data_IF_079552807229
#
_entry.id   IF_079552807229
#
_cell.length_a   1.000
_cell.length_b   1.000
_cell.length_c   1.000
_cell.angle_alpha   90.00
_cell.angle_beta   90.00
_cell.angle_gamma   90.00
#
_symmetry.space_group_name_H-M   'P 1'
#
loop_
_entity.id
_entity.type
_entity.pdbx_description
1 polymer ?
#
# COMPACT_ATOMS: atom_id res chain seq x y z
N UNK A 1 13.52 10.13 7.06
CA UNK A 1 13.46 8.32 7.36
C UNK A 1 11.90 7.92 7.85
N UNK A 2 11.63 7.19 7.28
CA UNK A 2 9.85 6.73 7.98
C UNK A 2 9.66 6.59 9.46
N UNK A 3 10.61 5.31 9.65
CA UNK A 3 11.15 5.40 11.04
C UNK A 3 12.20 5.99 11.70
N UNK A 4 12.26 6.33 12.64
CA UNK A 4 13.35 7.04 13.44
C UNK A 4 13.96 5.58 14.13
N UNK A 5 15.44 6.07 14.38
CA UNK A 5 16.54 5.02 14.61
C UNK A 5 16.11 4.62 16.01
N UNK A 6 15.24 5.42 16.54
CA UNK A 6 14.65 5.14 18.25
C UNK A 6 13.29 4.12 18.37
N UNK A 7 13.95 3.11 19.02
CA UNK A 7 13.24 2.02 19.11
C UNK A 7 11.45 2.45 19.76
N UNK A 8 11.82 3.80 20.74
CA UNK A 8 10.79 4.61 21.62
C UNK A 8 9.95 5.19 20.63
N UNK A 9 10.26 5.59 19.32
CA UNK A 9 9.58 6.21 18.23
C UNK A 9 8.49 5.85 17.79
N UNK A 10 6.66 5.86 18.27
CA UNK A 10 5.41 5.05 17.46
C UNK A 10 5.44 6.28 16.26
N UNK A 11 5.08 6.10 15.23
CA UNK A 11 4.28 6.59 13.92
C UNK A 11 3.04 5.89 13.61
N UNK A 12 2.29 7.56 13.68
CA UNK A 12 0.63 6.91 13.47
C UNK A 12 0.39 7.60 12.21
N UNK A 13 0.21 6.72 11.25
CA UNK A 13 -0.49 6.91 9.90
C UNK A 13 -1.65 6.89 10.00
N UNK A 14 -2.28 6.62 8.36
CA UNK A 14 -4.20 6.26 8.17
C UNK A 14 -3.55 6.51 6.73
N UNK A 15 -4.50 5.49 6.30
CA UNK A 15 -4.47 4.88 5.05
C UNK A 15 -6.01 5.13 4.16
N UNK A 16 -5.21 6.22 2.84
CA UNK A 16 -6.42 6.06 1.58
C UNK A 16 -6.29 5.35 0.81
N UNK A 17 -6.80 4.26 0.54
CA UNK A 17 -6.40 3.10 -0.26
C UNK A 17 -6.99 4.26 -2.02
N UNK A 18 -8.19 4.68 -1.86
CA UNK A 18 -8.31 5.81 -2.83
C UNK A 18 -9.29 6.65 -2.56
N UNK A 19 -9.31 7.54 -3.49
CA UNK A 19 -10.18 9.05 -4.08
C UNK A 19 -11.37 8.73 -4.94
N UNK A 20 -10.95 7.81 -5.78
CA UNK A 20 -12.06 6.93 -6.75
C UNK A 20 -11.55 5.85 -6.82
N UNK A 21 -12.32 4.65 -6.48
CA UNK A 21 -11.46 3.20 -6.59
C UNK A 21 -10.53 2.73 -7.62
N UNK A 22 -9.58 2.41 -7.99
CA UNK A 22 -8.57 2.52 -8.75
C UNK A 22 -8.74 3.16 -9.92
N UNK A 23 -8.95 4.07 -9.80
CA UNK A 23 -9.16 5.30 -10.90
C UNK A 23 -8.21 6.74 -10.95
N UNK A 24 -7.59 6.81 -9.59
CA UNK A 24 -7.05 8.00 -9.23
C UNK A 24 -5.62 8.08 -10.23
N UNK A 25 -5.08 7.25 -10.88
CA UNK A 25 -3.41 7.45 -11.39
C UNK A 25 -4.00 6.93 -13.13
N UNK A 26 -3.69 7.70 -14.39
CA UNK A 26 -3.97 7.44 -15.23
C UNK A 26 -5.45 7.17 -15.61
N UNK A 27 -5.22 7.31 -17.18
CA UNK A 27 -6.94 6.80 -18.12
C UNK A 27 -7.41 5.76 -17.51
N UNK A 28 -8.46 5.35 -17.49
CA UNK A 28 -9.32 4.21 -17.76
C UNK A 28 -10.47 4.10 -18.99
N UNK A 29 -11.10 3.14 -19.43
CA UNK A 29 -12.43 2.84 -20.14
C UNK A 29 -13.47 4.03 -19.40
N UNK A 30 -13.28 4.18 -18.06
CA UNK A 30 -14.51 5.38 -17.32
C UNK A 30 -13.82 6.46 -17.63
N UNK A 31 -12.73 7.13 -17.47
CA UNK A 31 -12.14 8.14 -16.80
C UNK A 31 -10.97 8.53 -17.98
N UNK A 32 -11.48 8.45 -19.31
CA UNK A 32 -10.09 8.73 -20.70
C UNK A 32 -9.48 9.82 -20.39
N UNK A 33 -10.11 10.81 -19.84
CA UNK A 33 -9.09 12.24 -19.54
C UNK A 33 -7.76 12.06 -18.61
N UNK A 34 -8.24 10.83 -17.56
CA UNK A 34 -6.98 10.55 -16.61
C UNK A 34 -7.85 10.40 -14.97
N UNK A 35 -6.63 10.72 -14.12
CA UNK A 35 -7.53 10.28 -13.10
C UNK A 35 -7.31 11.55 -12.52
N UNK A 36 -6.71 11.70 -11.10
CA UNK A 36 -6.74 12.95 -9.85
C UNK A 36 -6.41 14.36 -10.79
N UNK A 37 -5.59 14.53 -11.80
CA UNK A 37 -5.10 15.74 -12.35
C UNK A 37 -6.47 15.89 -13.09
N UNK A 38 -6.79 15.73 -13.43
CA UNK A 38 -8.68 15.30 -14.56
C UNK A 38 -9.57 15.61 -13.87
N UNK A 39 -9.72 15.32 -12.52
CA UNK A 39 -10.57 15.56 -12.01
C UNK A 39 -11.23 16.41 -10.99
N UNK A 40 -11.48 17.49 -10.56
CA UNK A 40 -10.83 18.36 -9.41
C UNK A 40 -11.70 18.25 -8.57
N UNK A 41 -13.16 17.66 -8.46
CA UNK A 41 -13.70 17.40 -7.44
C UNK A 41 -12.46 16.22 -6.56
N UNK A 42 -12.34 15.22 -7.19
CA UNK A 42 -11.36 13.78 -6.49
C UNK A 42 -9.98 14.92 -6.12
N UNK A 43 -9.49 15.71 -6.31
CA UNK A 43 -8.39 16.31 -6.49
C UNK A 43 -8.79 17.17 -5.22
N UNK A 44 -9.96 18.27 -5.05
CA UNK A 44 -10.21 18.67 -3.92
C UNK A 44 -10.58 17.99 -2.61
N UNK A 45 -11.18 16.83 -3.07
CA UNK A 45 -11.62 15.72 -1.63
C UNK A 45 -10.41 14.88 -1.20
N UNK A 46 -8.92 15.04 -2.02
CA UNK A 46 -7.24 14.47 -1.69
C UNK A 46 -7.25 16.21 -0.60
N UNK A 47 -7.19 17.35 -1.00
CA UNK A 47 -7.01 18.60 -0.72
C UNK A 47 -7.44 18.64 0.58
N UNK A 48 -8.66 18.30 1.13
CA UNK A 48 -9.28 17.74 2.05
C UNK A 48 -9.01 17.60 3.06
N UNK A 49 -8.81 16.14 2.56
CA UNK A 49 -8.19 15.11 3.56
C UNK A 49 -6.60 15.15 3.95
N UNK A 50 -6.01 15.40 3.32
CA UNK A 50 -4.96 16.12 3.80
C UNK A 50 -4.26 17.01 4.44
N UNK A 51 -5.56 18.23 4.38
CA UNK A 51 -5.69 19.31 5.26
C UNK A 51 -5.65 18.87 6.49
N UNK A 52 -6.68 17.76 6.39
CA UNK A 52 -7.53 17.09 8.03
C UNK A 52 -6.39 16.81 8.95
N UNK A 53 -5.00 15.62 7.68
CA UNK A 53 -4.20 14.85 8.11
C UNK A 53 -3.02 15.85 8.84
N UNK A 54 -2.67 17.03 8.54
CA UNK A 54 -1.52 18.08 8.53
C UNK A 54 -2.77 18.63 10.02
N UNK A 55 -3.51 19.08 10.66
CA UNK A 55 -4.52 19.53 11.10
C UNK A 55 -4.26 18.41 12.57
N UNK A 56 -3.99 17.46 12.15
CA UNK A 56 -4.59 16.09 13.10
C UNK A 56 -3.15 15.50 13.79
N UNK A 57 -1.83 16.19 12.71
CA UNK A 57 -0.71 15.75 12.94
C UNK A 57 -0.15 14.59 12.41
N UNK A 58 -0.96 13.92 11.82
CA UNK A 58 -0.49 12.50 10.97
C UNK A 58 0.19 12.75 9.87
N UNK A 59 1.38 12.29 9.52
CA UNK A 59 2.21 13.12 9.04
C UNK A 59 2.54 12.14 7.51
N UNK A 60 1.90 10.74 7.89
CA UNK A 60 2.08 9.57 6.33
C UNK A 60 0.75 8.62 6.25
N UNK A 61 0.43 8.70 4.73
CA UNK A 61 -0.46 8.52 4.41
C UNK A 61 -0.11 7.31 3.44
N UNK A 62 -0.65 6.48 3.23
CA UNK A 62 -0.51 5.08 2.66
C UNK A 62 -1.43 4.85 1.61
N UNK A 63 -1.51 5.05 0.16
CA UNK A 63 -2.25 5.39 -0.99
C UNK A 63 -2.15 4.18 -1.66
N UNK A 64 -2.41 4.00 -2.92
CA UNK A 64 -2.92 2.75 -3.59
C UNK A 64 -2.89 3.63 -5.21
N UNK A 65 -2.22 3.05 -5.74
CA UNK A 65 -1.40 3.34 -6.97
C UNK A 65 -2.25 2.82 -8.20
N UNK A 66 -1.83 1.82 -8.59
CA UNK A 66 -2.21 0.78 -9.72
C UNK A 66 -3.50 -0.53 -9.81
N UNK A 67 -3.82 -0.54 -8.33
CA UNK A 67 -4.93 -1.15 -7.95
C UNK A 67 -4.64 -2.61 -8.71
N UNK A 68 -5.80 -3.03 -9.49
CA UNK A 68 -5.99 -4.03 -10.51
C UNK A 68 -5.10 -3.86 -11.94
N UNK A 69 -4.67 -2.82 -11.88
CA UNK A 69 -4.23 -2.37 -13.40
C UNK A 69 -5.53 -2.20 -14.64
N UNK A 70 -6.58 -1.33 -13.90
CA UNK A 70 -7.83 -0.92 -14.29
C UNK A 70 -7.17 0.69 -14.88
N UNK A 71 -6.50 1.11 -14.72
CA UNK A 71 -6.27 2.64 -15.01
C UNK A 71 -4.70 2.20 -15.00
N UNK A 72 -4.20 3.66 -16.09
CA UNK A 72 -2.99 4.41 -15.72
C UNK A 72 -1.71 3.16 -16.84
N UNK A 73 -2.25 1.94 -17.06
CA UNK A 73 -1.49 0.70 -17.60
C UNK A 73 -1.86 0.48 -18.66
N UNK A 74 -0.98 0.71 -20.09
CA UNK A 74 -1.49 0.59 -21.28
C UNK A 74 -0.61 -0.72 -21.46
N UNK A 75 -2.26 -1.86 -22.09
CA UNK A 75 -1.77 -3.81 -22.78
C UNK A 75 -1.47 -3.72 -23.93
N UNK A 76 -0.63 -4.09 -24.68
CA UNK A 76 -1.22 -4.79 -25.96
C UNK A 76 -2.19 -6.13 -26.25
N UNK A 77 -1.96 -6.61 -27.20
CA UNK A 77 -2.99 -7.54 -27.58
C UNK A 77 -2.56 -9.15 -26.71
N UNK A 78 -1.62 -9.12 -26.10
CA UNK A 78 -1.54 -10.07 -25.51
C UNK A 78 -0.99 -10.11 -23.78
N UNK A 79 -2.00 -8.94 -24.42
CA UNK A 79 -2.28 -8.48 -22.31
C UNK A 79 -0.80 -8.07 -21.51
N UNK A 80 0.58 -7.64 -22.39
CA UNK A 80 1.32 -7.56 -21.36
C UNK A 80 1.17 -5.71 -21.51
N UNK A 81 1.88 -5.37 -20.22
CA UNK A 81 2.48 -3.77 -19.89
C UNK A 81 3.31 -3.37 -21.08
N UNK A 82 2.66 -2.30 -22.29
CA UNK A 82 3.59 -1.67 -22.80
C UNK A 82 3.95 -0.46 -22.26
N UNK A 83 3.61 0.32 -20.75
CA UNK A 83 4.28 1.50 -20.43
C UNK A 83 2.97 2.04 -19.79
N UNK A 84 3.16 3.38 -18.88
CA UNK A 84 2.25 4.00 -18.69
C UNK A 84 1.69 5.12 -19.56
N UNK A 85 0.20 5.28 -19.41
CA UNK A 85 -0.24 6.80 -20.28
C UNK A 85 0.28 7.64 -19.74
N UNK A 86 0.17 9.17 -20.46
CA UNK A 86 0.94 9.93 -20.45
C UNK A 86 0.27 10.72 -19.23
N UNK A 87 -1.03 10.37 -18.64
CA UNK A 87 -1.98 11.26 -17.62
C UNK A 87 -1.28 10.59 -16.46
N UNK A 88 -0.97 9.31 -16.34
CA UNK A 88 -0.71 8.62 -14.69
C UNK A 88 0.41 9.63 -13.94
N UNK A 89 1.87 10.34 -14.89
CA UNK A 89 2.65 10.80 -14.07
C UNK A 89 1.61 12.33 -13.41
N UNK A 90 1.03 12.94 -14.44
CA UNK A 90 0.34 14.06 -14.05
C UNK A 90 -0.57 13.72 -12.77
N UNK A 91 -0.73 12.74 -12.82
CA UNK A 91 -1.73 12.92 -11.27
C UNK A 91 -0.73 12.50 -9.98
N UNK A 92 0.17 11.63 -10.26
CA UNK A 92 1.12 11.46 -9.33
C UNK A 92 2.27 12.85 -9.28
N UNK A 93 2.10 14.11 -9.80
CA UNK A 93 2.91 14.76 -9.59
C UNK A 93 1.84 15.61 -8.78
N UNK A 94 0.16 15.86 -9.08
CA UNK A 94 -0.54 16.22 -8.39
C UNK A 94 -0.83 15.97 -6.93
N UNK A 95 -0.87 14.67 -7.10
CA UNK A 95 -1.23 13.71 -5.24
C UNK A 95 0.48 14.44 -4.57
N UNK A 96 1.73 14.65 -5.05
CA UNK A 96 2.60 14.88 -4.37
C UNK A 96 2.94 15.96 -4.31
N UNK A 97 2.75 17.08 -5.09
CA UNK A 97 2.38 18.55 -5.11
C UNK A 97 1.49 18.67 -3.50
N UNK A 98 -0.11 18.06 -3.81
CA UNK A 98 -0.65 18.07 -2.97
C UNK A 98 -0.13 17.86 -1.09
N UNK A 99 0.31 16.46 -1.22
CA UNK A 99 0.68 16.03 -0.42
C UNK A 99 2.03 17.39 0.71
N UNK A 100 2.61 17.74 -0.58
CA UNK A 100 3.80 18.43 0.27
C UNK A 100 3.42 19.42 0.53
N UNK A 101 2.10 20.26 0.00
CA UNK A 101 1.85 21.48 0.98
C UNK A 101 0.75 21.41 2.22
N UNK A 102 0.62 20.15 2.23
CA UNK A 102 -0.11 19.76 3.57
C UNK A 102 1.13 18.92 4.22
N UNK A 103 2.60 19.42 4.41
CA UNK A 103 3.91 18.92 5.11
C UNK A 103 3.46 16.74 5.65
N UNK A 104 2.46 16.26 4.19
CA UNK A 104 2.26 15.05 4.47
C UNK A 104 2.75 14.33 3.67
N UNK A 105 3.63 13.36 3.97
CA UNK A 105 4.36 12.38 2.88
C UNK A 105 3.32 11.21 2.60
N UNK A 106 3.48 10.49 1.34
CA UNK A 106 2.79 9.30 1.04
C UNK A 106 3.47 8.15 0.89
N UNK A 107 3.57 7.20 1.29
CA UNK A 107 3.76 5.67 0.87
C UNK A 107 2.59 5.11 -0.18
N UNK A 108 2.96 5.55 -1.00
CA UNK A 108 2.60 5.15 -2.58
C UNK A 108 2.39 3.40 -2.36
N UNK A 109 1.26 2.57 -2.41
CA UNK A 109 1.63 1.53 -2.76
C UNK A 109 1.38 1.00 -4.14
N UNK A 110 2.30 0.39 -4.76
CA UNK A 110 2.26 -0.03 -6.26
C UNK A 110 0.69 -0.52 -6.95
N UNK A 111 0.89 -1.54 -6.12
CA UNK A 111 0.18 -2.93 -6.67
C UNK A 111 -0.69 -3.44 -5.49
N UNK A 112 -1.73 -4.10 -5.83
CA UNK A 112 -2.79 -4.52 -5.13
C UNK A 112 -3.00 -5.87 -5.25
N UNK A 113 -3.50 -7.32 -4.46
CA UNK A 113 -3.49 -8.19 -4.47
C UNK A 113 -4.80 -9.00 -5.74
N UNK A 114 -5.88 -7.42 -6.14
CA UNK A 114 -6.76 -7.38 -6.74
C UNK A 114 -6.52 -8.03 -8.45
N UNK A 115 -5.20 -7.26 -8.53
CA UNK A 115 -4.28 -7.73 -9.95
C UNK A 115 -4.62 -8.94 -10.19
N UNK A 116 -4.58 -10.44 -9.20
CA UNK A 116 -4.52 -11.67 -9.18
C UNK A 116 -6.24 -11.62 -8.73
N UNK A 117 -7.21 -11.17 -9.21
CA UNK A 117 -8.82 -11.49 -9.08
C UNK A 117 -8.99 -12.30 -10.29
N UNK A 118 -10.17 -13.22 -10.50
CA UNK A 118 -10.73 -13.22 -11.40
C UNK A 118 -11.04 -12.20 -12.30
N UNK A 119 -10.97 -12.43 -13.11
CA UNK A 119 -11.54 -11.40 -14.27
C UNK A 119 -12.96 -10.91 -14.49
N UNK A 120 -13.69 -9.68 -14.48
CA UNK A 120 -14.51 -9.19 -14.50
C UNK A 120 -14.67 -8.10 -15.62
N UNK A 121 -15.20 -8.20 -16.15
CA UNK A 121 -15.71 -7.07 -17.53
C UNK A 121 -17.02 -6.18 -16.60
N UNK A 122 -16.70 -4.52 -16.58
CA UNK A 122 -17.39 -3.93 -16.19
C UNK A 122 -17.74 -2.17 -16.84
N UNK A 123 -18.78 -2.41 -17.32
CA UNK A 123 -18.85 -1.44 -18.44
C UNK A 123 -17.74 -1.27 -19.44
N UNK A 124 -17.22 -2.18 -19.78
CA UNK A 124 -16.12 -2.26 -21.28
C UNK A 124 -14.92 -2.12 -20.21
N UNK A 125 -14.61 -2.62 -18.61
CA UNK A 125 -13.42 -1.73 -18.35
C UNK A 125 -12.92 -3.19 -17.71
N UNK A 126 -11.69 -4.09 -18.03
CA UNK A 126 -11.39 -5.04 -17.86
C UNK A 126 -10.83 -4.68 -15.82
N UNK A 127 -11.37 -5.59 -14.69
CA UNK A 127 -11.10 -5.57 -13.74
C UNK A 127 -10.72 -7.14 -13.25
N UNK A 128 -9.36 -7.21 -12.39
CA UNK A 128 -8.70 -8.25 -12.48
C UNK A 128 -8.04 -9.23 -13.34
N UNK A 129 -7.98 -10.06 -13.32
CA UNK A 129 -7.31 -11.30 -14.49
C UNK A 129 -6.33 -11.23 -14.60
N UNK A 130 -5.53 -10.62 -14.38
CA UNK A 130 -3.97 -10.54 -14.35
C UNK A 130 -2.72 -10.95 -14.08
N UNK A 131 -3.13 -12.06 -13.50
CA UNK A 131 -2.32 -13.21 -12.93
C UNK A 131 -1.13 -13.41 -13.84
N UNK A 132 -0.98 -13.59 -14.39
CA UNK A 132 0.23 -13.85 -15.51
C UNK A 132 1.35 -13.01 -15.65
N UNK A 133 0.46 -11.72 -15.06
CA UNK A 133 2.11 -10.49 -14.96
C UNK A 133 2.90 -10.80 -13.47
N UNK A 134 2.19 -11.84 -12.79
CA UNK A 134 3.11 -12.22 -11.61
C UNK A 134 3.21 -13.44 -12.02
N UNK A 135 3.42 -14.70 -12.33
CA UNK A 135 2.90 -15.93 -12.36
C UNK A 135 4.26 -16.16 -13.88
N UNK A 136 4.08 -15.43 -14.61
CA UNK A 136 4.69 -15.71 -15.75
C UNK A 136 6.08 -14.93 -16.13
N UNK A 137 7.50 -15.18 -16.16
CA UNK A 137 8.19 -14.74 -16.38
C UNK A 137 8.23 -13.29 -17.50
N UNK A 138 7.94 -13.62 -18.66
CA UNK A 138 7.30 -12.13 -19.71
C UNK A 138 6.54 -11.49 -18.82
N UNK A 139 5.37 -11.72 -18.33
CA UNK A 139 4.41 -10.79 -17.83
C UNK A 139 4.96 -9.56 -16.52
N UNK A 140 5.72 -10.35 -15.06
CA UNK A 140 6.94 -10.35 -14.73
C UNK A 140 7.81 -9.06 -15.40
N UNK A 141 8.54 -9.47 -15.97
CA UNK A 141 9.72 -8.78 -16.72
C UNK A 141 9.00 -7.39 -17.47
N UNK A 142 7.82 -7.20 -18.29
CA UNK A 142 6.89 -6.24 -18.76
C UNK A 142 6.46 -5.28 -17.67
N UNK A 143 5.86 -6.11 -16.34
CA UNK A 143 5.32 -5.34 -15.47
C UNK A 143 6.37 -4.68 -14.86
N UNK A 144 7.77 -4.27 -14.64
CA UNK A 144 8.82 -4.45 -13.40
C UNK A 144 9.36 -3.06 -14.66
N UNK A 145 10.15 -4.00 -15.88
CA UNK A 145 10.05 -2.83 -16.78
C UNK A 145 9.37 -1.80 -17.51
N UNK A 146 8.35 -1.88 -17.71
CA UNK A 146 7.80 -1.08 -18.10
C UNK A 146 6.93 0.06 -17.48
N UNK A 147 6.28 -0.65 -16.36
CA UNK A 147 5.23 0.05 -15.33
C UNK A 147 6.14 0.85 -14.12
N UNK A 148 6.36 -0.31 -13.41
CA UNK A 148 7.41 -0.36 -12.10
C UNK A 148 8.19 1.11 -12.22
N UNK A 149 9.70 0.26 -12.89
CA UNK A 149 10.55 1.36 -12.59
C UNK A 149 10.60 2.60 -13.26
N UNK A 150 9.58 3.08 -14.24
CA UNK A 150 9.90 4.27 -15.18
C UNK A 150 8.98 5.63 -13.49
N UNK A 151 8.09 4.22 -13.17
CA UNK A 151 7.40 5.66 -11.63
C UNK A 151 8.75 5.51 -10.64
N UNK A 152 9.46 4.53 -10.29
CA UNK A 152 10.48 4.43 -9.18
C UNK A 152 11.90 5.77 -9.45
N UNK A 153 12.33 5.60 -11.08
CA UNK A 153 13.36 6.43 -11.35
C UNK A 153 13.12 8.03 -11.51
N UNK A 154 11.41 8.14 -11.84
CA UNK A 154 11.12 9.66 -11.91
C UNK A 154 11.16 10.05 -10.65
N UNK A 155 10.71 9.30 -9.61
CA UNK A 155 10.20 9.99 -8.31
C UNK A 155 11.29 9.71 -6.86
N UNK A 156 12.61 8.61 -7.94
CA UNK A 156 13.62 8.12 -6.91
C UNK A 156 14.10 9.24 -5.73
N UNK A 157 14.26 10.56 -6.13
CA UNK A 157 14.75 11.74 -5.09
C UNK A 157 13.47 12.04 -4.65
N UNK A 158 12.59 12.49 -4.60
CA UNK A 158 11.43 13.03 -4.46
C UNK A 158 11.16 12.31 -2.52
N UNK A 159 11.16 13.45 -1.93
CA UNK A 159 11.29 13.52 -0.13
C UNK A 159 9.65 13.27 0.37
N UNK A 160 8.81 13.69 -0.37
CA UNK A 160 7.60 13.62 -0.16
C UNK A 160 7.28 12.20 -0.28
N UNK A 161 7.81 11.51 -0.78
CA UNK A 161 7.63 9.62 -0.86
C UNK A 161 8.65 9.07 0.47
N UNK A 162 7.70 8.65 1.52
CA UNK A 162 7.91 8.22 2.65
C UNK A 162 8.81 7.13 2.70
N UNK A 163 8.43 6.10 1.68
CA UNK A 163 8.60 4.43 1.70
C UNK A 163 7.54 3.89 0.09
N UNK A 164 8.62 2.96 -0.79
CA UNK A 164 7.75 2.29 -1.59
C UNK A 164 6.98 1.32 -1.15
N UNK A 165 5.76 0.73 -1.01
CA UNK A 165 4.81 -0.43 -0.80
C UNK A 165 4.57 -1.25 -2.37
N UNK A 166 5.26 -2.44 -2.29
CA UNK A 166 5.68 -3.06 -3.69
C UNK A 166 4.05 -3.71 -3.91
N UNK A 167 3.34 -4.37 -3.21
CA UNK A 167 2.27 -4.85 -3.27
C UNK A 167 1.58 -5.09 -1.90
N UNK A 168 -0.20 -5.01 -1.86
CA UNK A 168 -0.80 -5.38 -0.86
C UNK A 168 -1.31 -6.32 -0.94
N UNK A 169 -1.11 -7.02 0.39
CA UNK A 169 -1.63 -8.57 0.53
C UNK A 169 -1.37 -9.99 -0.26
N UNK A 170 -0.03 -9.80 -0.74
CA UNK A 170 0.08 -10.80 -1.87
C UNK A 170 -0.29 -12.19 -1.48
N UNK A 171 -0.01 -12.02 -0.17
CA UNK A 171 -0.62 -13.66 0.34
C UNK A 171 -2.18 -14.35 -0.47
N UNK A 172 -2.81 -13.08 -0.72
CA UNK A 172 -4.29 -13.44 -1.88
C UNK A 172 -4.20 -13.67 -2.92
N UNK A 173 -2.93 -13.64 -3.53
CA UNK A 173 -2.60 -13.59 -4.70
C UNK A 173 -2.75 -15.24 -5.29
N UNK A 174 -2.15 -16.23 -3.87
CA UNK A 174 -1.78 -17.63 -3.67
C UNK A 174 -3.22 -18.37 -4.12
N UNK A 175 -4.10 -17.78 -3.49
CA UNK A 175 -5.62 -18.11 -2.99
C UNK A 175 -5.89 -18.28 -4.23
N UNK A 176 -5.69 -17.24 -5.05
CA UNK A 176 -6.52 -16.73 -6.73
C UNK A 176 -5.55 -17.67 -7.60
N UNK A 177 -4.29 -17.89 -7.62
CA UNK A 177 -3.61 -18.67 -8.53
C UNK A 177 -4.11 -20.07 -8.60
N UNK A 178 -4.74 -20.95 -7.50
CA UNK A 178 -5.54 -22.22 -6.97
C UNK A 178 -5.74 -22.90 -8.68
N UNK A 179 -6.19 -22.08 -9.68
CA UNK A 179 -7.24 -22.37 -10.80
C UNK A 179 -5.79 -23.11 -11.66
N UNK A 180 -4.78 -22.73 -11.76
CA UNK A 180 -3.50 -22.73 -12.50
C UNK A 180 -2.74 -24.07 -13.26
N UNK A 181 -2.40 -23.83 -11.32
CA UNK A 181 -1.10 -24.57 -11.18
C UNK A 181 -0.67 -25.17 -9.66
N UNK A 182 -0.02 -26.01 -9.32
CA UNK A 182 0.22 -26.48 -8.20
C UNK A 182 0.72 -26.03 -7.23
N UNK A 183 0.50 -26.24 -5.79
CA UNK A 183 0.49 -25.06 -4.73
C UNK A 183 2.32 -24.82 -4.66
N UNK A 184 3.52 -25.74 -4.54
CA UNK A 184 4.52 -25.05 -4.76
C UNK A 184 5.19 -24.30 -6.18
N UNK A 185 4.38 -24.43 -6.92
CA UNK A 185 4.56 -23.75 -8.69
C UNK A 185 4.04 -21.94 -8.27
N UNK A 186 2.93 -22.37 -7.59
CA UNK A 186 2.39 -20.82 -7.26
C UNK A 186 3.32 -19.98 -6.24
N UNK A 187 3.74 -20.77 -5.25
CA UNK A 187 4.54 -19.95 -4.06
C UNK A 187 5.50 -19.57 -4.78
N UNK A 188 6.46 -20.55 -5.56
CA UNK A 188 7.59 -19.90 -6.24
C UNK A 188 7.57 -18.65 -7.29
N UNK A 189 6.88 -18.60 -7.90
CA UNK A 189 6.33 -17.61 -8.62
C UNK A 189 5.96 -16.60 -8.28
N UNK A 190 4.89 -16.18 -7.02
CA UNK A 190 5.35 -15.62 -6.51
C UNK A 190 6.46 -14.99 -5.26
N UNK A 191 6.94 -15.60 -5.10
CA UNK A 191 8.47 -15.65 -4.34
C UNK A 191 9.50 -14.83 -5.49
N UNK A 192 9.69 -15.03 -6.58
CA UNK A 192 9.97 -14.88 -7.32
C UNK A 192 9.46 -13.19 -7.57
N UNK A 193 8.29 -13.07 -8.36
CA UNK A 193 7.97 -11.53 -8.88
C UNK A 193 8.39 -10.78 -7.43
N UNK A 194 8.14 -10.98 -6.02
CA UNK A 194 8.26 -9.98 -4.92
C UNK A 194 9.62 -9.96 -4.64
N UNK A 195 10.86 -10.60 -4.98
CA UNK A 195 12.05 -10.65 -5.24
C UNK A 195 12.38 -9.97 -6.33
N UNK A 196 11.85 -9.70 -7.52
CA UNK A 196 12.85 -9.44 -8.61
C UNK A 196 11.94 -7.87 -8.52
N UNK A 197 10.69 -7.76 -8.12
CA UNK A 197 9.76 -6.42 -7.82
C UNK A 197 11.11 -5.39 -6.77
N UNK A 198 11.54 -6.25 -5.35
CA UNK A 198 12.10 -5.77 -4.88
C UNK A 198 13.31 -5.51 -5.34
N UNK A 199 13.68 -6.08 -5.52
CA UNK A 199 15.50 -5.83 -6.51
C UNK A 199 15.28 -4.41 -7.33
N UNK A 200 14.14 -4.14 -8.39
CA UNK A 200 14.33 -2.88 -9.07
C UNK A 200 14.24 -2.29 -7.79
N UNK A 201 12.93 -1.93 -7.48
CA UNK A 201 12.80 -0.82 -6.49
C UNK A 201 14.65 -0.49 -5.35
N UNK A 202 15.00 -1.43 -5.41
CA UNK A 202 16.49 -0.73 -4.64
C UNK A 202 17.18 -0.23 -5.93
N UNK A 203 17.51 -1.12 -6.89
CA UNK A 203 18.16 -0.15 -7.63
C UNK A 203 17.76 1.31 -8.77
N UNK A 204 16.29 1.27 -8.50
CA UNK A 204 16.07 2.60 -9.32
C UNK A 204 15.06 3.63 -8.13
N UNK A 205 14.73 3.14 -6.57
CA UNK A 205 14.26 4.35 -5.78
C UNK A 205 15.61 4.21 -4.26
N UNK A 206 15.60 5.17 -3.56
CA UNK A 206 16.41 5.76 -2.58
C UNK A 206 15.13 5.43 -1.33
N UNK A 207 13.99 5.72 -1.59
CA UNK A 207 13.26 5.91 -0.21
C UNK A 207 12.76 4.49 -0.08
N UNK A 208 12.88 4.37 1.47
CA UNK A 208 12.65 3.00 1.83
C UNK A 208 11.80 1.79 1.27
N UNK A 209 12.14 0.54 1.25
CA UNK A 209 10.85 -0.59 0.73
C UNK A 209 10.40 -1.52 1.81
N UNK A 210 9.06 -1.32 1.34
CA UNK A 210 8.16 -2.64 1.80
C UNK A 210 7.66 -3.08 1.53
N UNK A 211 6.24 -4.53 1.53
CA UNK A 211 5.51 -5.29 1.79
C UNK A 211 4.38 -5.52 2.43
N UNK A 212 3.02 -4.79 1.95
CA UNK A 212 1.89 -5.15 2.83
C UNK A 212 1.39 -6.54 3.65
N UNK A 213 1.40 -7.00 4.22
CA UNK A 213 0.70 -8.59 4.71
C UNK A 213 0.12 -8.55 5.16
N UNK A 214 -1.03 -9.66 4.37
CA UNK A 214 -2.34 -9.46 5.44
C UNK A 214 -2.23 -10.12 6.76
N UNK A 215 -0.92 -10.47 7.11
CA UNK A 215 -1.23 -10.32 8.44
C UNK A 215 0.45 -11.60 8.66
N UNK A 216 0.65 -12.39 9.99
CA UNK A 216 2.06 -12.24 10.65
C UNK A 216 2.59 -14.44 9.58
N UNK A 217 1.24 -15.20 9.14
CA UNK A 217 1.44 -16.36 8.96
C UNK A 217 1.88 -16.90 7.68
N UNK A 218 2.34 -15.40 6.62
CA UNK A 218 3.31 -15.65 5.76
C UNK A 218 4.25 -14.57 5.47
N UNK A 219 4.91 -14.46 6.42
CA UNK A 219 5.81 -13.24 6.25
C UNK A 219 7.42 -14.09 6.51
N UNK A 220 7.78 -15.73 6.08
CA UNK A 220 8.38 -16.40 4.88
C UNK A 220 8.82 -15.94 3.77
N UNK A 221 7.44 -15.49 3.03
CA UNK A 221 7.27 -14.99 1.82
C UNK A 221 8.23 -13.44 1.48
N UNK A 222 8.18 -12.75 2.91
CA UNK A 222 9.37 -11.02 3.02
C UNK A 222 9.95 -11.40 3.11
N UNK A 223 10.52 -11.97 4.38
CA UNK A 223 11.74 -12.21 4.98
C UNK A 223 12.66 -12.40 4.31
N UNK A 224 13.26 -12.84 2.72
CA UNK A 224 14.46 -13.25 2.15
C UNK A 224 14.92 -12.11 1.55
N UNK A 225 13.86 -11.16 1.23
CA UNK A 225 13.78 -10.11 0.60
C UNK A 225 14.29 -8.97 0.69
N UNK A 226 14.82 -8.84 2.02
CA UNK A 226 15.45 -7.21 2.42
C UNK A 226 15.16 -6.20 2.71
N UNK A 227 13.61 -6.38 3.39
CA UNK A 227 13.57 -4.81 3.24
C UNK A 227 13.87 -4.39 4.54
N UNK A 228 13.46 -2.87 4.30
CA UNK A 228 13.83 -1.82 5.02
C UNK A 228 13.16 -1.82 6.39
N UNK A 229 11.46 -2.31 6.44
CA UNK A 229 10.75 -2.80 7.39
C UNK A 229 9.85 -3.71 6.69
N UNK A 230 9.42 -4.11 8.07
CA UNK A 230 8.11 -5.10 8.14
C UNK A 230 7.12 -4.24 7.96
N UNK A 231 5.41 -4.75 7.25
CA UNK A 231 4.59 -4.05 7.44
C UNK A 231 3.59 -5.38 7.66
N UNK A 232 2.83 -5.32 8.80
CA UNK A 232 1.87 -6.61 8.47
C UNK A 232 0.66 -5.76 8.86
N UNK A 233 -0.58 -6.94 8.47
CA UNK A 233 -1.77 -6.22 8.96
C UNK A 233 -2.87 -7.06 9.84
N UNK A 234 -3.76 -6.11 10.82
CA UNK A 234 -4.59 -6.58 11.81
C UNK A 234 -5.76 -6.33 11.79
N UNK A 235 -6.69 -7.30 11.83
CA UNK A 235 -8.21 -7.09 11.80
C UNK A 235 -8.87 -8.11 13.14
N UNK A 236 -9.73 -7.92 13.58
CA UNK A 236 -10.37 -8.66 15.01
C UNK A 236 -10.61 -9.92 14.60
N UNK A 237 -10.89 -10.37 13.71
CA UNK A 237 -10.79 -11.44 12.89
C UNK A 237 -9.81 -12.71 13.20
N UNK A 238 -8.57 -11.80 13.49
CA UNK A 238 -7.53 -13.06 13.83
C UNK A 238 -6.89 -12.82 15.10
N UNK A 239 -7.90 -12.76 16.13
CA UNK A 239 -8.13 -12.50 17.22
C UNK A 239 -6.60 -11.48 18.14
N UNK A 240 -7.48 -11.31 19.71
CA UNK A 240 -6.42 -10.51 19.75
C UNK A 240 -5.15 -10.40 20.51
N UNK A 241 -4.46 -12.11 20.61
CA UNK A 241 -3.41 -12.39 21.08
C UNK A 241 -2.63 -12.67 19.91
N UNK A 242 -2.95 -12.24 18.44
CA UNK A 242 -2.27 -12.38 16.98
C UNK A 242 -1.46 -10.56 17.27
N UNK A 243 -2.76 -9.56 17.66
CA UNK A 243 -1.33 -8.50 18.01
C UNK A 243 -0.93 -8.46 19.16
N UNK A 244 -1.00 -8.85 20.39
CA UNK A 244 -0.47 -8.65 21.45
C UNK A 244 0.85 -10.08 21.79
N UNK A 245 1.20 -10.78 20.57
CA UNK A 245 2.32 -11.03 20.65
C UNK A 245 3.36 -10.32 20.42
N UNK A 246 4.52 -10.43 20.79
CA UNK A 246 5.78 -9.74 20.90
C UNK A 246 6.50 -9.97 19.33
N UNK A 247 6.54 -8.56 18.78
CA UNK A 247 7.21 -8.46 17.49
C UNK A 247 8.55 -8.83 17.33
N UNK A 248 9.90 -9.29 18.73
CA UNK A 248 10.53 -9.55 18.77
C UNK A 248 10.47 -11.44 19.00
N UNK A 249 9.31 -12.07 18.88
CA UNK A 249 8.90 -13.78 18.54
C UNK A 249 8.81 -13.60 17.21
N UNK A 250 8.62 -12.85 16.29
CA UNK A 250 8.37 -12.74 14.93
C UNK A 250 10.06 -13.27 14.01
N UNK A 251 10.77 -13.22 14.33
CA UNK A 251 12.20 -13.22 14.19
C UNK A 251 12.23 -12.27 13.04
N UNK A 252 12.06 -11.71 13.07
CA UNK A 252 12.32 -10.24 11.56
C UNK A 252 13.86 -9.48 12.35
N UNK A 253 14.17 -9.55 11.12
CA UNK A 253 16.00 -8.39 11.60
C UNK A 253 15.50 -6.92 11.22
N UNK A 254 14.26 -6.09 11.06
CA UNK A 254 13.90 -4.96 10.21
C UNK A 254 12.86 -4.31 11.43
N UNK A 255 12.41 -3.29 11.86
CA UNK A 255 11.29 -2.93 12.22
C UNK A 255 10.05 -3.61 11.46
N UNK A 256 8.79 -3.52 12.97
CA UNK A 256 7.72 -3.90 11.97
C UNK A 256 6.94 -2.73 12.73
N UNK A 257 5.73 -2.38 11.33
CA UNK A 257 4.32 -1.71 11.22
C UNK A 257 3.58 -2.21 11.03
N UNK A 258 2.45 -1.70 12.05
CA UNK A 258 0.77 -2.21 11.68
C UNK A 258 0.65 -1.41 10.90
N UNK A 259 0.30 -2.11 9.45
CA UNK A 259 0.53 -1.27 8.14
C UNK A 259 -1.11 -0.99 7.97
N UNK A 260 -2.18 -1.81 8.82
CA UNK A 260 -3.71 -1.67 8.46
C UNK A 260 -4.41 -2.01 9.87
N UNK A 261 -4.80 -1.57 10.63
CA UNK A 261 -5.82 -2.08 11.39
C UNK A 261 -7.03 -1.36 11.55
N UNK A 262 -8.72 -1.75 11.84
CA UNK A 262 -9.88 -1.07 11.65
C UNK A 262 -9.71 0.04 12.30
N UNK A 263 -10.38 1.46 11.31
CA UNK A 263 -11.04 2.47 12.66
C UNK A 263 -12.49 2.45 12.85
N UNK A 264 -13.24 1.28 12.97
CA UNK A 264 -14.07 1.03 13.44
C UNK A 264 -14.00 0.26 14.57
N UNK A 265 -14.86 0.82 15.52
CA UNK A 265 -14.41 0.57 17.04
C UNK A 265 -15.19 -1.02 17.06
N UNK A 266 -14.89 -2.21 17.25
CA UNK A 266 -15.28 -3.16 17.68
C UNK A 266 -15.46 -3.97 19.33
N UNK A 267 -15.43 -4.80 19.69
CA UNK A 267 -15.00 -4.91 20.95
C UNK A 267 -13.62 -4.51 21.76
N UNK A 268 -12.96 -4.13 20.77
CA UNK A 268 -11.64 -3.30 21.61
C UNK A 268 -11.43 -2.12 21.04
N UNK A 269 -11.38 -0.67 22.30
CA UNK A 269 -11.51 0.37 22.03
C UNK A 269 -10.06 0.59 20.84
N UNK A 270 -10.28 2.07 19.67
CA UNK A 270 -9.03 2.16 19.60
C UNK A 270 -7.27 2.50 20.15
N UNK A 271 -7.57 3.04 21.03
CA UNK A 271 -6.59 3.57 22.15
C UNK A 271 -5.81 2.16 22.74
N UNK A 272 -6.52 1.15 23.05
CA UNK A 272 -6.32 -0.44 23.18
C UNK A 272 -5.49 -1.02 22.19
N UNK A 273 -5.95 -1.17 20.82
CA UNK A 273 -5.83 -1.36 19.51
C UNK A 273 -3.93 -0.70 19.68
N UNK A 274 -3.93 0.60 19.87
CA UNK A 274 -2.73 1.31 19.43
C UNK A 274 -1.28 1.01 20.79
N UNK A 275 -2.36 1.14 22.10
CA UNK A 275 -1.49 0.83 23.09
C UNK A 275 -0.59 -0.80 22.97
N UNK A 276 -1.96 -1.65 22.49
CA UNK A 276 -1.34 -2.79 22.55
C UNK A 276 0.03 -2.81 21.08
N UNK A 277 -0.38 -2.67 20.01
CA UNK A 277 0.82 -2.67 18.69
C UNK A 277 2.34 -1.82 19.50
N UNK A 278 1.94 -1.14 19.96
CA UNK A 278 2.90 -0.47 20.59
C UNK A 278 3.81 -1.15 21.99
N UNK A 279 2.67 -1.78 22.50
CA UNK A 279 3.62 -2.46 23.90
C UNK A 279 4.37 -4.12 23.57
N UNK A 280 3.42 -4.30 22.12
CA UNK A 280 4.01 -5.36 21.36
C UNK A 280 5.29 -5.48 20.81
N UNK A 281 5.72 -4.02 20.53
CA UNK A 281 7.23 -3.63 19.74
C UNK A 281 7.03 -3.53 18.27
N UNK A 282 5.56 -3.06 17.71
CA UNK A 282 5.47 -2.14 16.67
C UNK A 282 6.15 -1.01 16.56
N UNK A 283 6.53 -0.28 15.74
CA UNK A 283 7.02 1.06 15.74
C UNK A 283 6.38 1.85 14.71
N UNK A 284 4.91 1.55 14.69
CA UNK A 284 3.44 2.37 14.23
C UNK A 284 2.56 1.94 13.63
N UNK A 285 1.62 2.64 13.59
CA UNK A 285 -0.07 2.05 12.95
C UNK A 285 -0.62 2.87 11.73
N UNK A 286 -1.23 2.34 11.32
CA UNK A 286 -2.02 2.72 10.31
C UNK A 286 -3.45 2.60 10.32
N UNK A 287 -4.25 3.34 10.74
CA UNK A 287 -6.14 3.26 10.60
C UNK A 287 -6.82 3.16 9.68
N UNK A 288 -7.41 2.24 8.98
CA UNK A 288 -7.77 1.89 8.08
C UNK A 288 -9.19 2.35 8.05
N UNK A 289 -10.28 3.45 7.48
CA UNK A 289 -9.25 4.28 6.20
C UNK A 289 -10.17 5.56 6.09
N UNK A 290 -9.52 6.21 5.51
CA UNK A 290 -10.10 7.70 4.77
C UNK A 290 -10.86 7.10 3.42
N UNK A 291 -11.93 8.23 3.70
CA UNK A 291 -13.00 7.92 2.36
C UNK A 291 -13.68 6.67 1.73
N UNK A 292 -12.88 5.38 2.50
CA UNK A 292 -13.51 4.06 2.24
C UNK A 292 -14.99 3.99 2.77
N UNK A 293 -15.91 3.21 2.16
CA UNK A 293 -17.53 2.28 2.85
C UNK A 293 -16.97 1.01 3.42
N UNK A 294 -15.79 0.49 3.84
CA UNK A 294 -16.10 -0.58 3.83
C UNK A 294 -16.44 -0.65 5.34
N UNK A 295 -16.82 -1.76 5.94
CA UNK A 295 -17.08 -2.11 7.52
C UNK A 295 -16.12 -2.23 8.49
N UNK A 296 -14.83 -1.74 7.71
CA UNK A 296 -13.57 -1.79 8.68
C UNK A 296 -13.32 -0.45 8.92
N UNK A 297 -13.73 0.33 7.46
CA UNK A 297 -13.13 2.21 7.40
C UNK A 297 -13.61 2.67 8.01
N UNK A 298 -13.11 3.59 8.35
CA UNK A 298 -13.08 4.96 9.54
C UNK A 298 -11.67 5.59 10.34
N UNK A 299 -12.21 6.63 10.59
CA UNK A 299 -10.77 7.67 11.03
C UNK A 299 -11.13 8.35 12.27
N UNK A 300 -11.52 7.70 13.46
CA UNK A 300 -12.17 8.27 14.47
C UNK A 300 -11.01 9.31 15.34
N UNK A 301 -12.06 10.44 16.48
CA UNK A 301 -10.67 11.34 16.78
C UNK A 301 -10.06 10.17 17.44
N UNK A 302 -10.25 9.29 18.12
CA UNK A 302 -9.52 8.57 19.40
C UNK A 302 -7.90 8.28 18.71
N UNK A 303 -7.81 8.56 17.14
CA UNK A 303 -6.47 7.98 16.81
C UNK A 303 -5.71 9.32 16.67
N UNK A 304 -6.56 10.33 16.51
CA UNK A 304 -5.73 11.89 16.46
C UNK A 304 -5.32 12.37 18.48
N UNK A 305 -6.35 11.64 19.19
CA UNK A 305 -6.50 12.22 20.83
C UNK A 305 -4.94 11.19 21.27
N UNK A 306 -5.07 9.90 20.62
CA UNK A 306 -3.48 8.98 21.20
C UNK A 306 -2.44 9.23 20.38
N UNK A 307 -2.52 9.89 19.35
CA UNK A 307 -1.03 10.17 18.96
C UNK A 307 -0.95 11.56 19.62
N UNK A 308 -1.39 12.44 19.77
CA UNK A 308 -0.73 13.64 20.31
C UNK A 308 -0.96 13.59 21.41
N UNK A 309 -1.73 12.55 22.34
CA UNK A 309 -1.16 12.58 23.53
C UNK A 309 0.15 11.92 23.84
N UNK A 310 0.64 11.34 23.12
CA UNK A 310 2.31 10.75 22.56
C UNK A 310 3.40 11.39 22.46
N UNK A 311 2.67 12.52 21.86
CA UNK A 311 3.32 14.06 21.20
C UNK A 311 3.90 14.77 22.55
N UNK A 312 2.91 14.61 23.49
CA UNK A 312 3.08 15.78 24.75
C UNK A 312 3.74 15.03 25.69
N UNK A 313 4.23 14.09 25.72
CA UNK A 313 4.70 13.07 26.94
C UNK A 313 6.17 13.00 26.60
N UNK A 314 7.03 13.30 25.34
CA UNK A 314 8.40 13.74 25.05
C UNK A 314 8.95 15.28 25.09
#
# INVERSE_FOLDING_TARGET
MLLANDPASFVVGANLPWVGYGIDFGASGWFPEGGLSAQPAALDRLEHTLAALERDGIAILRLFMLCDGRSGIRFDSQHLPVGLDDSFFHDVDALLAAAKRHHVRVMPVLLDFHLCSPLELVNGVQLGGRTHLIAEPEGRTALIDRVLKPILERYRDDETVAAWDVINEPEWCLRRLRRFWRTADRLGALQQFLHEAVQCLRASARQPVTVGCAGTWHLHLVKPLGLDFYQVHWYERFGWSALERPVAELGLDRPVILGEFSGVSSRWGIADVLDTARRAGYQGAFVWSLLSEDKHSGYPPEVVEWARAQSEGH
#
